data_IF_293467329499
#
_entry.id   IF_293467329499
#
_cell.length_a   1.000
_cell.length_b   1.000
_cell.length_c   1.000
_cell.angle_alpha   90.00
_cell.angle_beta   90.00
_cell.angle_gamma   90.00
#
_symmetry.space_group_name_H-M   'P 1'
#
loop_
_entity.id
_entity.type
_entity.pdbx_description
1 polymer ?
#
# COMPACT_ATOMS: atom_id res chain seq x y z
N UNK A 1 -6.41 4.82 -7.35
CA UNK A 1 -5.49 3.36 -7.16
C UNK A 1 -4.34 3.66 -7.61
N UNK A 2 -3.07 2.77 -6.58
CA UNK A 2 -1.86 3.21 -6.64
C UNK A 2 -1.27 1.53 -6.46
N UNK A 3 -0.17 1.12 -7.14
CA UNK A 3 0.52 -0.08 -7.16
C UNK A 3 1.49 0.19 -6.22
N UNK A 4 2.50 -0.72 -5.61
CA UNK A 4 3.79 -0.88 -4.96
C UNK A 4 4.07 -2.19 -5.37
N UNK A 5 5.33 -2.67 -5.43
CA UNK A 5 5.63 -3.73 -5.74
C UNK A 5 7.17 -3.73 -5.04
N UNK A 6 7.96 -5.01 -4.59
CA UNK A 6 9.29 -4.87 -4.18
C UNK A 6 9.81 -5.93 -5.59
N UNK A 7 10.91 -5.88 -5.72
CA UNK A 7 12.19 -6.84 -6.42
C UNK A 7 13.54 -7.28 -5.11
N UNK A 8 12.85 -7.22 -4.19
CA UNK A 8 14.08 -7.68 -3.57
C UNK A 8 13.50 -9.41 -3.13
N UNK A 9 15.38 -10.20 -3.02
CA UNK A 9 14.44 -11.77 -2.45
C UNK A 9 14.09 -12.49 -1.45
N UNK A 10 13.49 -11.26 -0.47
CA UNK A 10 13.41 -11.29 1.16
C UNK A 10 11.56 -10.50 1.22
N UNK A 11 11.42 -11.02 1.94
CA UNK A 11 9.60 -9.93 2.17
C UNK A 11 10.21 -8.78 2.45
N UNK A 12 9.85 -7.00 2.55
CA UNK A 12 10.30 -6.17 2.70
C UNK A 12 9.19 -5.51 3.57
N UNK A 13 9.61 -4.50 4.56
CA UNK A 13 8.55 -3.65 5.38
C UNK A 13 8.67 -2.34 4.80
N UNK A 14 7.38 -2.08 3.84
CA UNK A 14 7.81 -0.65 3.08
C UNK A 14 6.74 0.49 3.80
N UNK A 15 7.45 1.36 3.93
CA UNK A 15 6.56 2.66 4.60
C UNK A 15 6.73 3.61 3.53
N UNK A 16 4.81 3.97 3.49
CA UNK A 16 4.79 4.75 2.24
C UNK A 16 5.46 6.20 2.50
N UNK A 17 6.11 6.74 1.83
CA UNK A 17 6.19 8.15 2.02
C UNK A 17 5.32 9.14 0.77
N UNK A 18 4.27 9.67 1.53
CA UNK A 18 3.05 10.25 0.15
C UNK A 18 3.42 11.48 0.50
N UNK A 19 3.23 12.28 -0.65
CA UNK A 19 2.68 14.00 -0.67
C UNK A 19 1.68 13.82 -0.85
N UNK A 20 0.54 14.32 0.48
CA UNK A 20 -0.61 14.55 0.72
C UNK A 20 -1.04 15.57 0.24
N UNK A 21 -0.51 16.51 -0.26
CA UNK A 21 -1.25 18.15 -0.77
C UNK A 21 -0.44 17.76 -2.35
N UNK A 22 -0.10 17.24 -2.82
CA UNK A 22 -0.06 16.24 -4.62
C UNK A 22 -0.85 15.91 -4.59
N UNK A 23 -1.94 15.15 -4.00
CA UNK A 23 -2.81 14.50 -4.49
C UNK A 23 -3.69 14.75 -3.90
N UNK A 24 -4.22 16.12 -2.84
CA UNK A 24 -5.06 16.69 -2.55
C UNK A 24 -6.29 15.88 -1.45
N UNK A 25 -5.41 15.25 -0.53
CA UNK A 25 -5.95 14.15 0.24
C UNK A 25 -5.42 14.96 1.83
N UNK A 26 -6.52 14.83 2.56
CA UNK A 26 -6.00 15.18 3.82
C UNK A 26 -5.55 13.78 4.85
N UNK A 27 -4.12 13.90 5.06
CA UNK A 27 -3.47 12.84 5.54
C UNK A 27 -4.38 12.44 7.28
N UNK A 28 -5.03 12.78 7.58
CA UNK A 28 -5.67 12.76 9.13
C UNK A 28 -6.66 11.94 8.67
N UNK A 29 -7.69 12.35 7.72
CA UNK A 29 -8.72 11.70 6.97
C UNK A 29 -8.41 10.38 6.39
N UNK A 30 -7.15 10.32 6.06
CA UNK A 30 -6.73 9.64 4.48
C UNK A 30 -6.97 8.21 5.40
N UNK A 31 -7.71 7.15 4.19
CA UNK A 31 -7.47 6.03 4.08
C UNK A 31 -6.82 4.99 3.15
N UNK A 32 -5.96 3.53 3.86
CA UNK A 32 -5.36 3.03 2.51
C UNK A 32 -5.71 1.77 2.72
N UNK A 33 -6.96 0.92 1.40
CA UNK A 33 -7.01 -0.35 1.74
C UNK A 33 -6.54 -0.71 0.30
N UNK A 34 -6.77 -2.21 0.86
CA UNK A 34 -6.34 -3.24 -0.33
C UNK A 34 -7.64 -3.63 -0.57
N UNK A 35 -8.22 -4.05 -1.86
CA UNK A 35 -9.54 -4.89 -2.26
C UNK A 35 -8.68 -6.39 -2.07
N UNK A 36 -9.53 -7.23 -1.91
CA UNK A 36 -9.25 -8.57 -2.43
C UNK A 36 -9.42 -8.81 -4.16
N UNK A 37 -8.37 -9.65 -4.27
CA UNK A 37 -7.97 -9.91 -5.80
C UNK A 37 -7.85 -11.00 -6.09
N UNK A 38 -8.78 -12.34 -6.48
CA UNK A 38 -8.65 -13.75 -6.65
C UNK A 38 -7.11 -13.92 -7.24
N UNK A 39 -6.41 -14.74 -6.72
CA UNK A 39 -5.14 -14.75 -7.47
C UNK A 39 -4.09 -14.13 -7.52
N UNK A 40 -4.30 -13.14 -6.62
CA UNK A 40 -3.29 -11.92 -6.54
C UNK A 40 -2.77 -11.14 -5.40
N UNK A 41 -3.69 -10.71 -4.79
CA UNK A 41 -3.98 -10.63 -3.45
C UNK A 41 -5.30 -10.50 -2.47
N UNK A 42 -4.87 -10.61 -0.49
CA UNK A 42 -5.97 -11.16 0.16
C UNK A 42 -6.90 -8.97 0.20
N UNK A 43 -7.71 -8.92 1.02
CA UNK A 43 -8.05 -7.78 1.51
C UNK A 43 -7.29 -7.29 2.60
N UNK A 44 -7.08 -5.78 2.50
CA UNK A 44 -6.35 -5.30 3.66
C UNK A 44 -6.54 -4.35 3.84
N UNK A 45 -6.31 -3.42 5.16
CA UNK A 45 -6.46 -2.02 5.45
C UNK A 45 -5.20 -1.48 6.15
N UNK A 46 -4.27 -0.63 5.92
CA UNK A 46 -3.46 -0.03 6.94
C UNK A 46 -3.27 1.44 7.43
N UNK A 47 -3.03 1.31 8.31
CA UNK A 47 -2.71 3.06 9.00
C UNK A 47 -1.36 3.63 8.15
N UNK A 48 -2.01 5.31 7.91
CA UNK A 48 -1.49 5.76 7.62
C UNK A 48 0.25 5.95 8.14
N UNK A 49 1.51 5.62 7.83
CA UNK A 49 3.01 5.78 8.69
C UNK A 49 2.90 4.26 8.82
N UNK A 50 2.44 3.23 8.60
CA UNK A 50 2.05 1.54 8.79
C UNK A 50 3.02 1.00 7.96
N UNK A 51 3.69 0.21 8.47
CA UNK A 51 4.94 -1.20 7.56
C UNK A 51 3.36 -2.10 7.07
N UNK A 52 3.86 -1.59 5.22
CA UNK A 52 2.89 -2.60 4.45
C UNK A 52 4.21 -3.59 4.07
N UNK A 53 3.74 -4.72 4.58
CA UNK A 53 4.48 -6.37 4.00
C UNK A 53 4.68 -6.72 2.33
N UNK A 54 5.52 -6.68 1.50
CA UNK A 54 5.88 -6.68 0.50
C UNK A 54 6.72 -8.26 0.38
N UNK A 55 6.27 -9.00 -0.55
CA UNK A 55 6.91 -10.39 -0.58
C UNK A 55 7.90 -10.26 -1.80
N UNK A 56 8.77 -11.50 -2.28
CA UNK A 56 9.32 -10.99 -3.11
C UNK A 56 8.58 -11.46 -3.99
N UNK A 57 8.77 -10.79 -5.68
CA UNK A 57 8.59 -10.60 -6.94
C UNK A 57 6.53 -10.19 -6.65
N UNK A 58 6.50 -9.63 -5.58
CA UNK A 58 4.81 -9.43 -5.39
C UNK A 58 4.55 -7.67 -5.01
N UNK A 59 3.45 -7.40 -5.23
CA UNK A 59 2.54 -5.99 -4.89
C UNK A 59 1.74 -5.91 -4.21
N UNK A 60 0.95 -4.68 -4.04
CA UNK A 60 -0.54 -4.37 -3.53
C UNK A 60 -1.00 -3.57 -4.68
N UNK A 61 -2.46 -3.10 -5.16
CA UNK A 61 -3.02 -2.73 -5.52
C UNK A 61 -3.70 -2.25 -4.18
N UNK A 62 -3.48 -0.42 -4.27
CA UNK A 62 -3.66 0.33 -2.99
C UNK A 62 -4.69 1.15 -3.74
N UNK A 63 -6.15 1.61 -3.00
CA UNK A 63 -6.96 2.47 -2.98
C UNK A 63 -6.80 3.51 -1.18
N UNK A 64 -6.31 4.42 -2.29
CA UNK A 64 -5.30 5.81 -0.84
C UNK A 64 -6.88 6.64 -1.29
N UNK A 65 -7.21 7.34 -0.35
CA UNK A 65 -8.38 8.29 -0.12
C UNK A 65 -8.35 8.85 1.15
#
# INVERSE_FOLDING_TARGET
MRSIASWAAETVDVRLDIDWAALDIDAGKATITAPQVEDFQPAATFVVGEAIPVGPARGWLLIIE
#
